data_IF_245748585496
#
_entry.id   IF_245748585496
#
_cell.length_a   1.000
_cell.length_b   1.000
_cell.length_c   1.000
_cell.angle_alpha   90.00
_cell.angle_beta   90.00
_cell.angle_gamma   90.00
#
_symmetry.space_group_name_H-M   'P 1'
#
loop_
_entity.id
_entity.type
_entity.pdbx_description
1 polymer ?
#
# COMPACT_ATOMS: atom_id res chain seq x y z
N UNK A 1 -3.01 15.56 19.17
CA UNK A 1 -3.19 15.35 20.38
C UNK A 1 -2.63 13.79 19.98
N UNK A 2 -1.88 12.98 21.08
CA UNK A 2 -1.13 11.85 20.85
C UNK A 2 -1.69 11.19 22.63
N UNK A 3 -2.13 9.84 22.48
CA UNK A 3 -2.21 8.93 24.15
C UNK A 3 -1.50 8.05 23.57
N UNK A 4 -0.78 7.38 24.61
CA UNK A 4 -0.12 6.52 25.30
C UNK A 4 -0.52 5.32 26.18
N UNK A 5 -0.50 4.63 26.25
CA UNK A 5 -0.61 3.11 27.48
C UNK A 5 0.59 2.68 27.31
N UNK A 6 0.70 1.54 28.76
CA UNK A 6 1.63 1.10 29.04
C UNK A 6 0.85 -0.52 28.72
N UNK A 7 1.88 -1.84 28.76
CA UNK A 7 1.23 -2.54 28.06
C UNK A 7 0.58 -3.56 29.60
N UNK A 8 -0.81 -3.66 29.44
CA UNK A 8 -1.46 -4.33 30.39
C UNK A 8 -2.38 -5.34 29.84
N UNK A 9 -2.62 -6.54 30.52
CA UNK A 9 -3.72 -7.75 30.22
C UNK A 9 -4.97 -7.30 30.04
N UNK A 10 -6.20 -7.83 29.19
CA UNK A 10 -7.29 -7.43 28.87
C UNK A 10 -8.26 -8.05 28.03
N UNK A 11 -9.15 -7.58 27.99
CA UNK A 11 -10.20 -8.79 26.59
C UNK A 11 -9.75 -8.36 24.77
N UNK A 12 -9.48 -9.33 24.97
CA UNK A 12 -8.77 -9.24 23.27
C UNK A 12 -10.21 -9.88 22.23
N UNK A 13 -10.60 -8.98 21.19
CA UNK A 13 -11.26 -9.59 20.44
C UNK A 13 -11.38 -8.61 19.14
N UNK A 14 -11.34 -9.49 17.56
CA UNK A 14 -11.30 -8.79 16.79
C UNK A 14 -12.34 -8.59 15.84
N UNK A 15 -12.58 -8.15 14.39
CA UNK A 15 -13.87 -8.28 13.54
C UNK A 15 -12.87 -9.56 12.73
N UNK A 16 -13.13 -9.99 11.77
CA UNK A 16 -12.80 -11.26 10.74
C UNK A 16 -12.28 -9.95 9.72
N UNK A 17 -11.02 -9.89 9.04
CA UNK A 17 -10.56 -10.02 7.69
C UNK A 17 -11.12 -10.18 6.55
N UNK A 18 -11.45 -9.20 5.80
CA UNK A 18 -12.41 -9.57 4.50
C UNK A 18 -11.16 -10.53 3.74
N UNK A 19 -12.49 -11.37 3.01
CA UNK A 19 -11.73 -12.41 2.31
C UNK A 19 -11.38 -12.05 0.92
N UNK A 20 -9.89 -11.33 0.81
CA UNK A 20 -8.95 -11.24 -0.33
C UNK A 20 -7.86 -11.63 -0.65
N UNK A 21 -7.91 -12.21 -1.89
CA UNK A 21 -6.37 -12.83 -2.37
C UNK A 21 -5.58 -12.23 -1.49
N UNK A 22 -4.19 -13.30 -1.37
CA UNK A 22 -3.06 -12.15 -1.07
C UNK A 22 -2.20 -11.47 -2.13
N UNK A 23 -0.86 -10.89 -1.84
CA UNK A 23 -0.52 -9.85 -2.24
C UNK A 23 0.28 -10.28 -3.58
N UNK A 24 0.61 -11.49 -3.48
CA UNK A 24 1.26 -12.09 -4.95
C UNK A 24 0.65 -12.26 -5.62
N UNK A 25 -1.45 -12.17 -5.66
CA UNK A 25 -2.08 -11.45 -7.44
C UNK A 25 -1.68 -10.67 -7.64
N UNK A 26 -1.74 -9.74 -6.96
CA UNK A 26 -1.93 -8.05 -7.18
C UNK A 26 -0.36 -7.59 -7.57
N UNK A 27 -0.03 -6.81 -8.86
CA UNK A 27 0.53 -5.90 -9.24
C UNK A 27 1.03 -5.17 -8.11
N UNK A 28 2.63 -4.71 -8.11
CA UNK A 28 2.41 -3.24 -7.36
C UNK A 28 2.34 -2.05 -8.18
N UNK A 29 2.41 -0.93 -7.20
CA UNK A 29 2.01 0.39 -7.83
C UNK A 29 3.51 0.90 -8.98
N UNK A 30 4.44 0.22 -8.35
CA UNK A 30 5.74 0.25 -9.45
C UNK A 30 6.02 -0.32 -10.75
N UNK A 31 5.91 -1.60 -10.54
CA UNK A 31 5.04 -2.70 -11.62
C UNK A 31 4.25 -1.69 -12.63
N UNK A 32 3.18 -1.60 -11.94
CA UNK A 32 2.15 -0.61 -12.59
C UNK A 32 2.12 0.54 -13.34
N UNK A 33 2.89 1.46 -12.93
CA UNK A 33 3.82 2.74 -13.15
C UNK A 33 4.94 2.26 -14.44
N UNK A 34 5.46 1.20 -14.29
CA UNK A 34 6.69 0.62 -15.66
C UNK A 34 5.88 0.02 -16.99
N UNK A 35 4.63 0.16 -17.05
CA UNK A 35 3.83 -0.83 -17.81
C UNK A 35 3.07 0.86 -18.55
N UNK A 36 3.51 1.70 -18.16
CA UNK A 36 2.68 3.08 -18.28
C UNK A 36 4.24 4.34 -18.65
N UNK A 37 4.95 3.71 -17.83
CA UNK A 37 6.28 4.78 -17.83
C UNK A 37 6.28 5.39 -19.51
N UNK A 38 5.98 5.01 -20.23
CA UNK A 38 7.06 5.22 -21.73
C UNK A 38 5.18 6.43 -22.28
N UNK A 39 4.51 6.40 -21.38
CA UNK A 39 3.59 7.99 -21.52
C UNK A 39 3.61 9.06 -20.59
N UNK A 40 4.30 8.76 -19.55
CA UNK A 40 4.34 9.51 -18.78
C UNK A 40 5.54 10.45 -19.11
N UNK A 41 5.04 12.25 -18.62
CA UNK A 41 6.09 12.93 -18.47
C UNK A 41 7.50 12.66 -17.69
N UNK A 42 8.55 13.24 -17.83
CA UNK A 42 9.83 12.66 -17.55
C UNK A 42 9.74 12.99 -16.30
N UNK A 43 9.07 14.09 -15.80
CA UNK A 43 8.72 14.54 -13.93
C UNK A 43 7.94 13.54 -13.03
N UNK A 44 6.85 12.76 -13.72
CA UNK A 44 6.05 12.17 -13.61
C UNK A 44 7.05 10.75 -13.36
N UNK A 45 7.56 9.66 -14.34
CA UNK A 45 8.40 8.89 -14.75
C UNK A 45 9.29 8.80 -13.42
N UNK A 46 9.98 9.50 -13.45
CA UNK A 46 10.98 9.57 -12.05
C UNK A 46 10.03 9.76 -10.76
N UNK A 47 9.26 10.06 -10.54
CA UNK A 47 8.26 10.04 -8.58
C UNK A 47 7.27 8.57 -9.00
N UNK A 48 7.30 8.03 -10.03
CA UNK A 48 6.55 7.18 -10.45
C UNK A 48 7.39 5.85 -10.31
N UNK A 49 8.37 6.16 -11.04
CA UNK A 49 8.92 4.63 -11.57
C UNK A 49 10.32 4.40 -10.60
N UNK A 50 10.08 5.27 -9.58
CA UNK A 50 11.60 5.27 -8.45
C UNK A 50 11.26 3.86 -7.88
N UNK A 51 12.26 3.28 -6.87
CA UNK A 51 12.33 3.28 -6.18
C UNK A 51 11.54 3.76 -4.59
N UNK A 52 10.70 2.94 -4.16
CA UNK A 52 9.70 3.40 -3.07
C UNK A 52 10.00 2.85 -1.73
N UNK A 53 10.05 3.49 -0.41
CA UNK A 53 10.17 2.79 0.54
C UNK A 53 9.21 1.69 0.93
N UNK A 54 8.05 1.93 0.75
CA UNK A 54 6.45 1.19 1.18
C UNK A 54 6.27 0.70 -0.62
N UNK A 55 6.12 -0.47 -0.13
CA UNK A 55 5.43 -1.04 -1.60
C UNK A 55 4.25 -1.44 -1.48
N UNK A 56 2.92 -0.70 -2.49
CA UNK A 56 1.42 -0.93 -2.12
C UNK A 56 1.59 -1.98 -3.83
N UNK A 57 0.74 -2.72 -3.66
CA UNK A 57 -0.47 -3.30 -4.33
C UNK A 57 -1.61 -3.50 -4.19
N UNK A 58 -2.52 -2.33 -4.99
CA UNK A 58 -3.99 -1.91 -5.04
C UNK A 58 -4.13 -3.52 -5.42
N UNK A 59 -5.95 -4.04 -4.84
CA UNK A 59 -6.45 -4.89 -5.23
C UNK A 59 -7.59 -4.40 -6.44
N UNK A 60 -7.52 -3.10 -6.26
CA UNK A 60 -8.88 -2.49 -7.62
C UNK A 60 -8.04 -1.16 -8.00
N UNK A 61 -7.05 -1.20 -9.34
CA UNK A 61 -6.35 -0.35 -10.49
C UNK A 61 -7.53 0.43 -10.32
N UNK A 62 -7.18 1.91 -10.24
CA UNK A 62 -8.02 2.92 -10.56
C UNK A 62 -6.55 3.49 -11.39
N UNK A 63 -6.61 3.61 -13.13
CA UNK A 63 -5.98 4.55 -13.57
C UNK A 63 -5.83 6.13 -13.09
N UNK A 64 -5.18 7.21 -12.83
CA UNK A 64 -5.46 8.31 -12.32
C UNK A 64 -5.40 9.44 -13.76
N UNK A 65 -5.41 8.62 -14.99
CA UNK A 65 -5.07 9.47 -16.01
C UNK A 65 -6.22 9.78 -16.58
N UNK A 66 -7.39 8.51 -16.59
CA UNK A 66 -8.36 8.25 -16.81
C UNK A 66 -9.48 7.89 -16.12
N UNK A 67 -9.94 8.02 -14.92
CA UNK A 67 -10.37 7.13 -13.63
C UNK A 67 -11.51 6.96 -14.40
N UNK A 68 -11.88 5.76 -13.73
CA UNK A 68 -13.52 5.12 -14.15
C UNK A 68 -14.52 5.35 -12.83
N UNK A 69 -15.85 5.17 -13.04
CA UNK A 69 -16.74 5.16 -11.47
C UNK A 69 -16.22 3.50 -11.09
N UNK A 70 -15.90 3.65 -9.34
CA UNK A 70 -15.80 2.41 -8.74
C UNK A 70 -16.56 2.77 -7.78
N UNK A 71 -16.63 1.31 -6.84
CA UNK A 71 -17.07 1.45 -5.67
C UNK A 71 -16.64 2.42 -4.72
N UNK A 72 -16.75 3.04 -3.46
CA UNK A 72 -16.14 3.85 -2.67
C UNK A 72 -15.25 3.08 -1.51
N UNK A 73 -14.30 1.98 -2.17
CA UNK A 73 -13.99 0.79 -1.40
C UNK A 73 -12.28 0.75 -2.19
N UNK A 74 -11.50 0.91 -1.09
CA UNK A 74 -9.98 0.38 -1.55
C UNK A 74 -9.35 -0.31 -0.59
N UNK A 75 -9.19 -1.61 -1.78
CA UNK A 75 -8.07 -2.54 -0.56
C UNK A 75 -6.10 -2.45 -1.36
N UNK A 76 -5.58 -1.78 -0.12
CA UNK A 76 -3.95 -2.12 -0.63
C UNK A 76 -3.47 -3.24 0.07
N UNK A 77 -2.69 -3.95 -0.29
CA UNK A 77 -1.53 -4.72 0.21
C UNK A 77 -0.42 -3.61 0.49
N UNK A 78 0.06 -3.12 1.25
CA UNK A 78 1.06 -2.71 2.02
C UNK A 78 2.43 -3.60 2.94
N UNK A 79 3.43 -3.35 2.23
CA UNK A 79 4.78 -3.52 2.77
C UNK A 79 6.17 -2.61 2.92
N UNK A 80 7.00 -2.79 3.97
CA UNK A 80 8.18 -1.92 3.95
C UNK A 80 9.13 -2.48 2.67
N UNK A 81 9.69 -1.61 1.92
CA UNK A 81 10.39 -2.11 0.96
C UNK A 81 11.92 -2.03 1.01
N UNK A 82 12.51 -2.88 2.42
CA UNK A 82 13.70 -2.98 2.94
C UNK A 82 13.15 -3.84 4.31
N UNK A 83 14.30 -3.70 5.15
CA UNK A 83 14.47 -3.90 6.12
C UNK A 83 14.19 -3.14 7.93
N UNK A 84 12.95 -3.59 8.34
CA UNK A 84 12.76 -2.91 9.78
C UNK A 84 13.00 -2.81 10.91
N UNK A 85 14.19 -2.21 11.61
CA UNK A 85 14.53 -2.30 12.81
C UNK A 85 13.57 -2.90 13.74
N UNK A 86 14.09 -4.07 14.75
CA UNK A 86 13.20 -4.49 15.90
C UNK A 86 12.82 -3.05 17.32
N UNK A 87 12.31 -2.59 16.58
CA UNK A 87 11.94 -1.59 17.64
C UNK A 87 10.58 -1.16 17.01
N UNK A 88 9.58 -1.06 18.37
CA UNK A 88 8.04 -1.11 18.47
C UNK A 88 7.67 0.58 18.36
N UNK A 89 8.64 1.81 18.76
CA UNK A 89 9.12 3.08 18.56
C UNK A 89 8.75 3.37 17.00
N UNK A 90 9.24 2.24 16.24
CA UNK A 90 9.58 2.62 14.84
C UNK A 90 8.54 1.91 14.07
N UNK A 91 7.68 0.88 14.63
CA UNK A 91 6.68 -0.07 13.95
C UNK A 91 5.33 0.90 14.04
#
# INVERSE_FOLDING_TARGET
>A
TASYHGDQPGFDHQKAMPDIPGPENFASESELASHIAEFLPERLRKTFCGEKPIETRPVTVINPLKPKKAEPKQYLWIRANGEMPDNQLIH
#
